data_IF_815222239124
#
_entry.id   IF_815222239124
#
_cell.length_a   1.000
_cell.length_b   1.000
_cell.length_c   1.000
_cell.angle_alpha   90.00
_cell.angle_beta   90.00
_cell.angle_gamma   90.00
#
_symmetry.space_group_name_H-M   'P 1'
#
loop_
_entity.id
_entity.type
_entity.pdbx_description
1 polymer ?
#
# COMPACT_ATOMS: atom_id res chain seq x y z
N UNK A 1 68.30 8.97 10.69
CA UNK A 1 66.61 8.53 10.70
C UNK A 1 66.47 7.64 11.75
N UNK A 2 65.38 7.95 12.39
CA UNK A 2 64.93 7.10 13.59
C UNK A 2 64.12 6.30 13.18
N UNK A 3 64.32 4.91 14.23
CA UNK A 3 63.59 3.27 13.62
C UNK A 3 62.09 3.83 13.73
N UNK A 4 61.69 4.85 14.23
CA UNK A 4 60.03 5.22 14.21
C UNK A 4 60.10 6.14 13.33
N UNK A 5 60.96 6.54 12.22
CA UNK A 5 60.61 7.19 10.96
C UNK A 5 60.13 6.45 9.77
N UNK A 6 61.16 5.20 9.66
CA UNK A 6 61.28 4.27 9.10
C UNK A 6 59.49 3.10 9.59
N UNK A 7 59.09 2.99 10.35
CA UNK A 7 58.05 2.12 10.56
C UNK A 7 57.11 3.42 10.12
N UNK A 8 56.68 4.69 10.26
CA UNK A 8 55.98 5.11 9.65
C UNK A 8 55.94 5.68 8.32
N UNK A 9 56.70 5.18 7.42
CA UNK A 9 57.14 5.42 5.97
C UNK A 9 56.75 3.70 5.96
N UNK A 10 56.91 2.61 6.14
CA UNK A 10 56.11 1.42 6.10
C UNK A 10 54.48 1.03 7.03
N UNK A 11 54.16 2.25 7.51
CA UNK A 11 52.61 2.13 7.67
C UNK A 11 52.21 3.06 6.20
N UNK A 12 52.86 3.63 6.54
CA UNK A 12 52.01 5.04 5.26
C UNK A 12 52.09 3.80 3.60
N UNK A 13 53.12 3.29 3.07
CA UNK A 13 52.86 2.22 2.22
C UNK A 13 52.00 1.43 2.35
N UNK A 14 52.21 0.50 3.68
CA UNK A 14 50.75 -0.23 3.68
C UNK A 14 49.39 0.21 3.59
N UNK A 15 49.50 1.61 4.52
CA UNK A 15 47.71 2.21 4.15
C UNK A 15 47.35 2.80 2.44
N UNK A 16 48.59 3.11 1.99
CA UNK A 16 48.54 3.28 0.01
C UNK A 16 48.30 1.95 -1.10
N UNK A 17 49.05 1.39 -0.30
CA UNK A 17 48.72 -0.51 -1.13
C UNK A 17 47.58 -0.65 -0.74
N UNK A 18 46.83 -0.50 0.72
CA UNK A 18 45.34 -1.11 1.01
C UNK A 18 44.34 -0.17 0.50
N UNK A 19 44.43 1.28 -0.17
CA UNK A 19 43.72 2.11 -0.52
C UNK A 19 43.65 1.85 -2.19
N UNK A 20 44.96 1.38 -2.89
CA UNK A 20 44.74 1.35 -4.08
C UNK A 20 44.11 -0.05 -4.47
N UNK A 21 44.39 -1.12 -3.69
CA UNK A 21 43.16 -2.58 -3.70
C UNK A 21 42.12 -2.44 -3.61
N UNK A 22 41.86 -1.71 -2.68
CA UNK A 22 39.85 -0.94 -2.55
C UNK A 22 39.53 -0.33 -3.71
N UNK A 23 40.52 0.45 -4.19
CA UNK A 23 39.88 1.20 -5.35
C UNK A 23 40.09 0.78 -6.75
N UNK A 24 40.91 -0.67 -7.36
CA UNK A 24 40.86 -1.86 -8.09
C UNK A 24 39.71 -2.16 -7.62
N UNK A 25 39.50 -2.72 -6.78
CA UNK A 25 38.34 -3.91 -6.02
C UNK A 25 37.22 -3.35 -6.44
N UNK A 26 36.84 -2.10 -6.14
CA UNK A 26 35.56 -0.91 -6.39
C UNK A 26 35.43 -0.97 -8.33
N UNK A 27 36.73 -0.54 -8.64
CA UNK A 27 36.43 -0.38 -10.63
C UNK A 27 36.29 -1.74 -10.77
N UNK A 28 36.93 -2.50 -10.10
CA UNK A 28 36.40 -4.23 -10.90
C UNK A 28 34.95 -4.82 -10.34
N UNK A 29 34.11 -4.27 -9.70
CA UNK A 29 32.70 -4.44 -9.48
C UNK A 29 32.11 -3.53 -10.23
N UNK A 30 32.59 -2.11 -10.67
CA UNK A 30 31.67 -1.11 -11.42
C UNK A 30 31.76 -1.74 -12.62
N UNK A 31 33.28 -1.82 -13.13
CA UNK A 31 33.57 -2.81 -14.54
C UNK A 31 32.32 -4.36 -14.81
N UNK A 32 32.41 -4.99 -13.70
CA UNK A 32 31.61 -6.50 -13.70
C UNK A 32 30.15 -5.96 -13.89
N UNK A 33 29.17 -4.78 -12.98
CA UNK A 33 28.18 -4.03 -13.10
C UNK A 33 28.47 -3.55 -14.89
N UNK A 34 28.97 -3.08 -15.17
CA UNK A 34 29.09 -2.44 -17.21
C UNK A 34 29.05 -3.68 -17.81
N UNK A 35 29.50 -4.37 -17.46
CA UNK A 35 29.97 -5.68 -18.39
C UNK A 35 28.73 -6.58 -18.19
N UNK A 36 27.66 -6.61 -17.05
CA UNK A 36 26.37 -7.04 -17.18
C UNK A 36 25.89 -7.06 -19.36
N UNK A 37 25.88 -7.80 -20.25
CA UNK A 37 25.56 -7.73 -21.22
C UNK A 37 24.16 -7.09 -20.96
N UNK A 38 23.61 -6.77 -22.46
CA UNK A 38 22.24 -6.20 -22.52
C UNK A 38 21.48 -7.33 -22.15
N UNK A 39 21.94 -8.62 -22.73
CA UNK A 39 21.06 -10.07 -22.31
C UNK A 39 21.00 -10.09 -20.73
N UNK A 40 21.77 -10.37 -20.71
CA UNK A 40 22.05 -10.12 -18.82
C UNK A 40 21.32 -9.59 -17.81
N UNK A 41 21.41 -8.03 -18.44
CA UNK A 41 20.77 -6.90 -17.85
C UNK A 41 18.91 -6.93 -18.12
N UNK A 42 18.65 -8.07 -19.66
CA UNK A 42 17.12 -8.54 -19.59
C UNK A 42 16.87 -9.26 -19.01
N UNK A 43 17.56 -10.08 -18.50
CA UNK A 43 17.45 -11.38 -17.95
C UNK A 43 17.36 -11.42 -16.39
N UNK A 44 18.06 -10.53 -15.77
CA UNK A 44 17.60 -10.08 -14.46
C UNK A 44 16.46 -8.74 -14.42
N UNK A 45 16.45 -8.62 -15.85
CA UNK A 45 14.83 -7.81 -15.60
C UNK A 45 13.72 -8.42 -15.83
N UNK A 46 13.83 -9.54 -16.52
CA UNK A 46 12.99 -10.57 -17.07
C UNK A 46 12.36 -11.51 -15.64
N UNK A 47 13.56 -11.61 -14.43
CA UNK A 47 13.95 -12.38 -13.36
C UNK A 47 12.98 -11.37 -11.90
N UNK A 48 13.68 -10.19 -11.98
CA UNK A 48 12.90 -9.17 -11.01
C UNK A 48 11.48 -8.97 -10.99
N UNK A 49 11.65 -8.46 -12.85
CA UNK A 49 9.92 -8.17 -13.77
C UNK A 49 9.17 -9.57 -13.81
N UNK A 50 9.87 -10.71 -13.86
CA UNK A 50 9.11 -12.00 -14.53
C UNK A 50 8.78 -12.60 -13.31
N UNK A 51 9.40 -12.23 -12.04
CA UNK A 51 8.69 -13.21 -10.79
C UNK A 51 7.76 -12.18 -10.68
N UNK A 52 7.10 -10.84 -10.92
CA UNK A 52 5.88 -9.85 -10.48
C UNK A 52 5.96 -9.41 -11.99
N UNK A 53 5.67 -9.89 -12.81
CA UNK A 53 5.15 -9.89 -14.29
C UNK A 53 4.57 -8.57 -14.36
N UNK A 54 4.53 -7.28 -14.95
CA UNK A 54 4.57 -6.33 -14.92
C UNK A 54 2.84 -6.02 -14.70
N UNK A 55 3.12 -5.10 -13.87
CA UNK A 55 1.16 -5.11 -13.56
C UNK A 55 0.76 -4.46 -14.14
N UNK A 56 -0.49 -4.59 -14.85
CA UNK A 56 -1.17 -4.04 -15.97
C UNK A 56 -1.43 -2.83 -15.16
N UNK A 57 -1.29 -1.45 -15.95
CA UNK A 57 -1.03 0.11 -15.78
C UNK A 57 -2.96 -0.43 -15.36
N UNK A 58 -3.64 -1.00 -15.51
CA UNK A 58 -5.37 -0.39 -14.82
C UNK A 58 -5.12 -0.98 -13.28
N UNK A 59 -4.04 -1.65 -12.62
CA UNK A 59 -3.75 -2.06 -11.00
C UNK A 59 -3.58 -0.41 -10.63
N UNK A 60 -2.59 0.53 -10.99
CA UNK A 60 -2.69 1.40 -10.85
C UNK A 60 -3.34 2.68 -10.67
N UNK A 61 -4.46 3.00 -12.07
CA UNK A 61 -5.05 3.40 -12.45
C UNK A 61 -6.97 3.20 -11.16
N UNK A 62 -6.50 1.61 -10.73
CA UNK A 62 -7.54 1.53 -9.87
C UNK A 62 -7.24 2.18 -8.68
N UNK A 63 -6.32 1.82 -7.92
CA UNK A 63 -5.10 2.45 -6.73
C UNK A 63 -5.63 3.61 -6.40
N UNK A 64 -5.44 4.42 -7.77
CA UNK A 64 -5.59 6.28 -7.59
C UNK A 64 -6.71 6.37 -7.47
N UNK A 65 -7.94 5.65 -8.21
CA UNK A 65 -9.27 5.47 -8.21
C UNK A 65 -9.81 5.66 -6.50
N UNK A 66 -9.09 4.42 -6.17
CA UNK A 66 -9.58 4.43 -4.66
C UNK A 66 -9.15 5.42 -3.59
N UNK A 67 -8.20 6.28 -3.98
CA UNK A 67 -8.23 7.49 -3.28
C UNK A 67 -9.22 8.21 -3.20
N UNK A 68 -9.56 8.64 -4.15
CA UNK A 68 -11.00 9.38 -4.56
C UNK A 68 -12.04 9.55 -2.80
N UNK A 69 -12.91 8.21 -3.39
CA UNK A 69 -13.68 8.09 -2.33
C UNK A 69 -12.84 7.88 -0.53
N UNK A 70 -11.76 7.67 -0.52
CA UNK A 70 -11.16 7.91 0.58
C UNK A 70 -10.88 8.98 1.29
N UNK A 71 -10.58 9.87 0.04
CA UNK A 71 -10.36 11.34 0.68
C UNK A 71 -11.69 11.94 0.81
N UNK A 72 -12.70 11.25 0.05
CA UNK A 72 -14.31 12.30 0.07
C UNK A 72 -14.23 12.12 2.07
N UNK A 73 -14.41 10.60 1.58
CA UNK A 73 -15.46 10.01 2.82
C UNK A 73 -14.38 9.88 3.89
N UNK A 74 -13.50 9.37 4.33
CA UNK A 74 -12.37 9.29 5.70
C UNK A 74 -11.37 10.59 5.71
N UNK A 75 -10.82 11.23 5.10
CA UNK A 75 -10.21 12.63 5.27
C UNK A 75 -11.17 13.56 5.47
N UNK A 76 -12.30 13.87 4.54
CA UNK A 76 -12.78 15.26 4.47
C UNK A 76 -14.16 15.27 5.52
N UNK A 77 -15.39 13.64 4.86
CA UNK A 77 -16.28 14.23 6.64
C UNK A 77 -15.50 13.08 7.54
N UNK A 78 -14.76 12.14 7.55
CA UNK A 78 -14.55 11.82 8.42
C UNK A 78 -13.29 12.70 9.41
N UNK A 79 -13.05 12.86 9.08
CA UNK A 79 -12.00 14.30 10.21
C UNK A 79 -12.58 15.45 10.59
N UNK A 80 -13.94 16.08 10.27
CA UNK A 80 -15.01 16.56 10.35
C UNK A 80 -15.67 15.85 11.70
N UNK A 81 -16.13 14.58 11.48
CA UNK A 81 -16.75 13.91 12.77
C UNK A 81 -15.66 13.86 13.94
N UNK A 82 -14.69 13.30 13.58
CA UNK A 82 -13.48 13.01 14.62
C UNK A 82 -12.82 14.22 15.53
N UNK A 83 -12.39 15.47 14.78
CA UNK A 83 -12.73 17.05 15.37
C UNK A 83 -13.56 17.23 15.94
N UNK A 84 -14.88 17.25 15.55
CA UNK A 84 -16.15 17.46 15.83
C UNK A 84 -16.76 16.92 17.44
N UNK A 85 -15.70 15.75 17.46
CA UNK A 85 -16.36 15.12 18.74
C UNK A 85 -15.44 15.27 19.67
N UNK A 86 -14.12 15.12 18.91
CA UNK A 86 -12.79 15.89 20.38
C UNK A 86 -13.23 17.39 20.43
N UNK A 87 -13.61 17.81 19.74
CA UNK A 87 -13.34 19.90 20.04
C UNK A 87 -14.73 19.87 20.53
N UNK A 88 -16.12 19.13 20.42
CA UNK A 88 -17.24 19.43 21.25
C UNK A 88 -17.88 20.19 20.24
N UNK A 89 -17.50 20.45 18.88
CA UNK A 89 -18.70 21.33 18.02
C UNK A 89 -19.46 20.72 18.13
N UNK A 90 -19.82 19.40 18.16
CA UNK A 90 -21.26 18.68 17.44
C UNK A 90 -21.93 18.79 18.94
N UNK A 91 -23.38 19.21 18.58
CA UNK A 91 -24.25 19.17 19.76
C UNK A 91 -25.34 18.78 19.21
N UNK A 92 -25.79 17.30 19.80
CA UNK A 92 -25.48 16.84 21.09
C UNK A 92 -23.92 16.12 20.58
N UNK A 93 -22.82 15.97 21.36
CA UNK A 93 -21.78 15.65 21.48
C UNK A 93 -21.87 13.91 21.80
N UNK A 94 -21.29 13.57 20.65
CA UNK A 94 -21.52 11.81 20.35
C UNK A 94 -20.40 11.33 21.57
N UNK A 95 -20.42 10.46 21.62
CA UNK A 95 -19.62 9.76 22.60
C UNK A 95 -18.28 9.60 21.92
N UNK A 96 -16.85 9.61 22.89
CA UNK A 96 -15.62 9.63 22.54
C UNK A 96 -15.11 8.55 22.02
N UNK A 97 -15.83 7.53 21.66
CA UNK A 97 -15.42 6.16 21.36
C UNK A 97 -15.81 6.11 19.86
N UNK A 98 -16.99 6.64 19.37
CA UNK A 98 -17.16 6.83 17.92
C UNK A 98 -16.00 7.54 16.75
N UNK A 99 -15.27 8.42 17.56
CA UNK A 99 -14.39 9.27 17.28
C UNK A 99 -13.26 8.39 17.07
N UNK A 100 -12.61 8.06 18.15
CA UNK A 100 -11.83 6.71 18.00
C UNK A 100 -11.79 5.59 17.08
N UNK A 101 -13.09 5.07 17.00
CA UNK A 101 -13.04 4.00 16.69
C UNK A 101 -13.01 4.36 14.70
N UNK A 102 -13.51 5.17 14.16
CA UNK A 102 -13.50 6.24 13.25
C UNK A 102 -12.15 6.56 12.66
N UNK A 103 -11.54 7.00 13.65
CA UNK A 103 -10.21 7.56 13.25
C UNK A 103 -9.06 6.10 13.40
N UNK A 104 -9.27 4.86 14.21
CA UNK A 104 -8.35 3.54 14.12
C UNK A 104 -9.10 3.59 12.34
N UNK A 105 -10.42 3.24 12.15
CA UNK A 105 -10.78 2.98 10.99
C UNK A 105 -10.10 3.43 9.65
N UNK A 106 -9.75 4.59 9.75
CA UNK A 106 -9.43 5.12 8.77
C UNK A 106 -7.67 5.14 8.71
N UNK A 107 -6.95 5.41 9.81
CA UNK A 107 -5.86 4.52 9.69
C UNK A 107 -5.66 3.39 9.03
N UNK A 108 -6.36 2.18 9.82
CA UNK A 108 -6.12 0.70 9.28
C UNK A 108 -6.35 0.90 7.64
N UNK A 109 -7.06 1.80 6.81
CA UNK A 109 -7.59 1.74 5.40
C UNK A 109 -6.03 2.29 4.78
N UNK A 110 -5.72 3.79 5.25
CA UNK A 110 -4.40 4.09 5.05
C UNK A 110 -3.34 2.97 4.94
N UNK A 111 -3.57 2.37 6.03
CA UNK A 111 -2.04 1.57 5.80
C UNK A 111 -2.64 0.41 5.15
N UNK A 112 -3.58 0.04 4.86
CA UNK A 112 -4.02 -1.11 3.82
C UNK A 112 -3.84 -0.54 2.54
N UNK A 113 -3.80 0.95 2.15
CA UNK A 113 -3.82 1.60 0.40
C UNK A 113 -2.39 1.40 0.86
N UNK A 114 -1.26 1.67 1.65
CA UNK A 114 0.28 1.63 1.24
C UNK A 114 0.59 0.34 1.41
N UNK A 115 -0.16 -0.73 1.74
CA UNK A 115 0.11 -2.22 1.53
C UNK A 115 0.05 -2.79 0.58
N UNK A 116 -0.93 -2.10 -0.41
CA UNK A 116 -1.19 -2.01 -1.65
C UNK A 116 -0.46 -1.57 -2.66
N UNK A 117 0.02 -0.49 -2.60
CA UNK A 117 1.33 -0.42 -3.21
C UNK A 117 2.66 -1.12 -3.18
N UNK A 118 2.87 -1.26 -1.71
CA UNK A 118 3.90 -2.55 -1.78
C UNK A 118 3.15 -3.94 -2.81
N UNK A 119 2.29 -3.79 -3.10
CA UNK A 119 1.97 -5.26 -4.25
C UNK A 119 1.53 -6.42 -2.94
N UNK A 120 0.87 -6.31 -2.14
CA UNK A 120 0.46 -7.74 -1.29
C UNK A 120 -0.79 -7.20 -1.26
N UNK A 121 -1.63 -7.84 -2.06
CA UNK A 121 -2.93 -7.61 -2.31
C UNK A 121 -3.80 -8.33 -0.97
N UNK A 122 -3.18 -9.42 -0.26
CA UNK A 122 -4.24 -10.26 0.35
C UNK A 122 -4.06 -9.28 1.92
N UNK A 123 -3.33 -9.10 2.62
CA UNK A 123 -3.04 -8.57 3.39
C UNK A 123 -3.54 -6.63 3.27
N UNK A 124 -3.23 -5.91 2.23
CA UNK A 124 -4.09 -4.83 2.16
C UNK A 124 -5.37 -5.19 2.00
N UNK A 125 -5.77 -6.18 1.47
CA UNK A 125 -7.44 -6.11 1.49
C UNK A 125 -8.14 -6.28 2.88
N UNK A 126 -7.05 -7.08 3.89
CA UNK A 126 -8.04 -7.32 5.24
C UNK A 126 -7.95 -6.25 5.74
N UNK A 127 -6.90 -5.44 6.01
CA UNK A 127 -6.79 -4.34 6.63
C UNK A 127 -7.49 -3.08 5.97
N UNK A 128 -8.17 -3.07 4.68
CA UNK A 128 -9.01 -1.92 3.89
C UNK A 128 -10.34 -2.49 4.37
N UNK A 129 -10.43 -4.21 4.67
CA UNK A 129 -11.60 -4.47 4.56
C UNK A 129 -11.79 -4.57 6.25
N UNK A 130 -11.19 -4.53 6.81
CA UNK A 130 -11.38 -4.38 8.34
C UNK A 130 -11.55 -3.35 8.81
N UNK A 131 -10.71 -1.97 8.03
CA UNK A 131 -11.17 -0.52 8.39
C UNK A 131 -11.87 -0.12 7.91
N UNK A 132 -12.86 -0.35 6.89
CA UNK A 132 -14.07 0.29 5.97
C UNK A 132 -15.19 -0.32 7.27
N UNK A 133 -15.10 -1.75 7.46
CA UNK A 133 -16.24 -2.14 8.32
C UNK A 133 -16.08 -1.06 9.77
N UNK A 134 -14.80 -0.81 10.47
CA UNK A 134 -15.32 -0.26 12.01
C UNK A 134 -15.48 1.30 11.25
N UNK A 135 -14.82 1.73 10.28
CA UNK A 135 -15.23 3.28 10.33
C UNK A 135 -17.33 3.27 9.75
N UNK A 136 -17.82 2.94 8.79
CA UNK A 136 -19.21 2.44 8.32
C UNK A 136 -19.78 1.94 10.01
N UNK A 137 -19.11 1.38 10.71
CA UNK A 137 -19.94 0.71 11.92
C UNK A 137 -20.20 2.16 12.86
N UNK A 138 -19.24 2.81 13.21
CA UNK A 138 -18.78 4.34 13.67
C UNK A 138 -19.62 5.31 12.82
N UNK A 139 -19.74 5.79 11.80
CA UNK A 139 -21.04 6.67 11.01
C UNK A 139 -21.74 6.18 11.22
N UNK A 140 -22.65 5.13 10.90
CA UNK A 140 -23.82 4.58 11.47
C UNK A 140 -24.43 4.40 12.56
N UNK A 141 -23.65 4.13 14.02
CA UNK A 141 -23.90 4.83 15.21
C UNK A 141 -23.86 6.13 15.47
N UNK A 142 -23.10 7.44 14.90
CA UNK A 142 -23.39 8.63 14.49
C UNK A 142 -24.54 9.25 14.34
N UNK A 143 -24.87 8.87 12.90
CA UNK A 143 -25.70 9.11 12.30
C UNK A 143 -27.24 8.86 13.25
N UNK A 144 -27.07 7.62 13.58
CA UNK A 144 -28.46 7.42 14.44
C UNK A 144 -28.84 7.78 15.48
N UNK A 145 -27.33 8.24 16.20
CA UNK A 145 -27.35 9.37 17.08
C UNK A 145 -28.03 10.30 17.20
N UNK A 146 -27.45 11.29 16.02
CA UNK A 146 -27.78 12.35 15.83
C UNK A 146 -29.16 12.00 15.83
N UNK A 147 -29.71 11.14 14.62
CA UNK A 147 -31.55 11.12 14.58
C UNK A 147 -32.23 10.93 15.60
N UNK A 148 -31.82 9.87 16.21
CA UNK A 148 -32.61 9.77 17.54
C UNK A 148 -32.95 11.20 18.62
N UNK A 149 -31.72 11.88 18.79
CA UNK A 149 -31.83 13.25 19.49
C UNK A 149 -32.38 14.50 18.27
N UNK A 150 -32.44 14.62 17.43
CA UNK A 150 -33.13 14.96 16.35
C UNK A 150 -35.01 15.08 16.23
N UNK A 151 -35.06 13.98 16.46
CA UNK A 151 -36.41 13.38 16.46
C UNK A 151 -37.27 13.78 17.62
N UNK A 152 -36.60 13.99 18.36
CA UNK A 152 -37.28 14.20 19.87
C UNK A 152 -37.20 16.00 20.14
N UNK A 153 -36.36 16.51 19.13
CA UNK A 153 -36.78 17.91 19.28
C UNK A 153 -37.57 18.54 17.57
N UNK A 154 -38.85 19.40 18.39
CA UNK A 154 -39.33 19.51 16.76
C UNK A 154 -39.11 20.27 16.04
N UNK A 155 -38.22 19.44 14.88
CA UNK A 155 -37.42 20.27 13.95
C UNK A 155 -37.81 20.23 12.30
N UNK A 156 -37.74 21.23 11.78
CA UNK A 156 -38.17 21.51 10.25
C UNK A 156 -37.84 20.20 9.25
N UNK A 157 -38.79 19.90 8.40
CA UNK A 157 -39.14 18.76 7.26
C UNK A 157 -37.69 18.55 6.80
N UNK A 158 -36.91 19.47 6.58
CA UNK A 158 -35.78 19.60 5.85
C UNK A 158 -34.73 18.75 6.68
N UNK A 159 -34.93 18.83 7.99
CA UNK A 159 -34.13 18.13 8.87
C UNK A 159 -34.17 16.65 9.34
N UNK A 160 -35.23 16.27 8.85
CA UNK A 160 -35.86 15.04 8.74
C UNK A 160 -34.52 13.97 7.68
N UNK A 161 -34.53 14.98 6.52
CA UNK A 161 -33.55 13.65 5.63
C UNK A 161 -32.04 13.78 6.51
N UNK A 162 -31.55 14.55 7.29
CA UNK A 162 -29.99 14.38 7.67
C UNK A 162 -29.63 13.14 7.72
N UNK A 163 -30.05 11.97 7.93
CA UNK A 163 -29.59 10.67 8.15
C UNK A 163 -29.30 10.22 6.69
N UNK A 164 -30.20 10.53 5.54
CA UNK A 164 -29.53 9.96 3.91
C UNK A 164 -29.08 11.08 3.58
N UNK A 165 -28.58 12.35 3.88
CA UNK A 165 -27.37 13.44 3.71
C UNK A 165 -25.96 13.12 4.11
N UNK A 166 -25.82 12.18 5.31
CA UNK A 166 -24.84 11.69 6.21
C UNK A 166 -24.20 10.40 5.63
N UNK A 167 -25.30 9.64 5.19
CA UNK A 167 -25.10 8.21 4.71
C UNK A 167 -24.23 8.52 3.25
N UNK A 168 -25.04 9.52 2.39
CA UNK A 168 -24.05 10.12 1.19
C UNK A 168 -22.74 10.23 1.32
N UNK A 169 -22.15 11.32 2.48
CA UNK A 169 -20.92 11.36 2.62
C UNK A 169 -19.66 10.23 3.41
N UNK A 170 -20.14 9.48 4.29
CA UNK A 170 -20.03 8.19 4.29
C UNK A 170 -19.66 6.60 3.56
N UNK A 171 -20.66 6.93 3.26
CA UNK A 171 -20.81 5.26 2.29
C UNK A 171 -19.91 5.24 0.98
N UNK A 172 -19.40 6.53 0.39
CA UNK A 172 -18.75 6.28 0.01
C UNK A 172 -17.08 5.61 -0.23
N UNK A 173 -16.98 5.37 1.09
CA UNK A 173 -15.89 4.36 1.71
C UNK A 173 -16.10 3.00 1.73
N UNK A 174 -17.55 2.67 1.06
CA UNK A 174 -17.78 1.08 1.05
C UNK A 174 -17.19 0.80 -0.53
N UNK A 175 -16.92 1.65 -1.14
CA UNK A 175 -16.36 2.09 -2.19
C UNK A 175 -14.64 1.89 -2.66
N UNK A 176 -14.28 2.17 -1.58
CA UNK A 176 -12.87 1.44 -1.62
C UNK A 176 -12.60 -0.04 -1.50
N UNK A 177 -13.34 -0.59 -0.24
CA UNK A 177 -13.32 -2.46 0.33
C UNK A 177 -13.72 -2.79 -1.30
N UNK A 178 -14.57 -2.40 -2.29
CA UNK A 178 -15.23 -3.23 -3.33
C UNK A 178 -14.52 -2.94 -4.41
N UNK A 179 -13.91 -1.63 -4.38
CA UNK A 179 -12.39 -1.19 -5.55
C UNK A 179 -11.22 -2.84 -5.20
N UNK A 180 -10.84 -2.16 -3.64
CA UNK A 180 -9.76 -3.40 -3.62
C UNK A 180 -10.15 -4.71 -3.82
N UNK A 181 -11.54 -5.32 -3.77
CA UNK A 181 -11.67 -6.34 -3.50
C UNK A 181 -11.72 -6.61 -5.28
N UNK A 182 -12.09 -6.05 -6.26
CA UNK A 182 -11.93 -6.49 -7.20
C UNK A 182 -9.96 -6.30 -8.36
N UNK A 183 -10.04 -5.38 -7.47
CA UNK A 183 -8.01 -5.70 -7.76
C UNK A 183 -7.86 -6.99 -7.01
N UNK A 184 -8.20 -7.67 -6.21
CA UNK A 184 -7.76 -9.00 -5.18
C UNK A 184 -8.00 -9.99 -6.33
N UNK A 185 -9.52 -10.23 -6.66
CA UNK A 185 -9.48 -11.40 -7.37
C UNK A 185 -9.08 -11.15 -8.54
N UNK A 186 -8.77 -9.96 -9.44
CA UNK A 186 -8.17 -9.95 -10.79
C UNK A 186 -7.21 -10.55 -10.64
N UNK A 187 -6.40 -10.04 -9.12
CA UNK A 187 -4.60 -10.62 -9.07
C UNK A 187 -4.78 -12.17 -9.04
N UNK A 188 -5.81 -12.84 -8.67
CA UNK A 188 -6.06 -14.05 -8.50
C UNK A 188 -6.20 -15.04 -9.60
N UNK A 189 -6.86 -14.00 -10.66
CA UNK A 189 -6.96 -14.98 -11.85
C UNK A 189 -6.25 -15.08 -12.38
N UNK A 190 -5.20 -13.94 -12.57
CA UNK A 190 -3.74 -13.43 -13.49
C UNK A 190 -2.66 -14.66 -12.91
N UNK A 191 -2.57 -14.85 -11.32
CA UNK A 191 -2.11 -15.60 -10.77
C UNK A 191 -2.38 -17.64 -11.28
N UNK A 192 -3.54 -17.81 -11.33
CA UNK A 192 -4.04 -18.94 -11.55
C UNK A 192 -3.81 -19.00 -13.73
N UNK A 193 -3.83 -18.46 -14.56
CA UNK A 193 -3.67 -18.68 -15.51
C UNK A 193 -1.98 -18.31 -15.69
N UNK A 194 -1.52 -17.49 -15.05
CA UNK A 194 -0.10 -17.76 -15.05
C UNK A 194 0.85 -18.96 -15.26
N UNK A 195 0.21 -19.86 -13.47
CA UNK A 195 0.25 -21.09 -13.15
C UNK A 195 -0.24 -21.88 -14.23
N UNK A 196 -1.32 -21.63 -15.06
CA UNK A 196 -1.53 -23.01 -15.86
C UNK A 196 -0.61 -22.49 -17.51
N UNK A 197 -0.11 -21.24 -17.30
CA UNK A 197 0.93 -21.23 -18.89
C UNK A 197 2.09 -22.31 -18.35
N UNK A 198 2.63 -21.61 -17.01
CA UNK A 198 3.96 -22.47 -17.01
C UNK A 198 3.62 -24.15 -16.61
N UNK A 199 2.57 -24.37 -16.52
CA UNK A 199 2.35 -26.06 -16.08
C UNK A 199 2.30 -26.66 -17.70
N UNK A 200 1.62 -25.83 -18.72
CA UNK A 200 1.75 -25.54 -20.05
C UNK A 200 3.12 -26.19 -21.03
N UNK A 201 3.82 -24.78 -20.29
CA UNK A 201 5.16 -24.59 -20.80
C UNK A 201 6.17 -26.16 -20.58
N UNK A 202 5.80 -26.33 -19.09
CA UNK A 202 6.96 -27.28 -19.09
C UNK A 202 6.25 -28.56 -19.14
N UNK A 203 5.20 -29.00 -19.51
CA UNK A 203 4.33 -29.72 -20.25
C UNK A 203 4.76 -29.99 -21.75
N UNK A 204 5.07 -28.78 -22.82
CA UNK A 204 5.55 -28.50 -23.86
C UNK A 204 6.87 -28.98 -24.02
N UNK A 205 7.20 -28.50 -23.03
CA UNK A 205 8.58 -28.59 -23.09
C UNK A 205 9.46 -29.57 -23.96
N UNK A 206 10.19 -29.62 -25.14
CA UNK A 206 11.35 -30.25 -25.99
C UNK A 206 12.05 -31.06 -24.98
N UNK A 207 12.19 -32.57 -24.24
CA UNK A 207 12.65 -33.55 -23.67
C UNK A 207 14.12 -33.13 -24.20
N UNK A 208 14.51 -32.31 -23.26
CA UNK A 208 16.67 -32.21 -23.80
C UNK A 208 16.51 -33.59 -23.97
N UNK A 209 16.79 -33.93 -25.16
CA UNK A 209 17.45 -35.16 -25.44
C UNK A 209 19.13 -35.49 -24.72
N UNK A 210 18.54 -36.63 -23.71
CA UNK A 210 20.13 -36.51 -23.31
C UNK A 210 20.65 -37.63 -24.34
N UNK A 211 21.42 -36.95 -25.75
CA UNK A 211 22.26 -37.88 -26.35
C UNK A 211 23.64 -36.66 -26.56
N UNK A 212 24.43 -36.69 -25.95
CA UNK A 212 25.33 -36.89 -25.73
C UNK A 212 26.31 -37.25 -24.36
#
# INVERSE_FOLDING_TARGET
MSKKDKLKAQSQKQIRERREQEEEEREEREAARNRQSKSAKKLLNKTKYGRYGKEPWAFLFLRLLMLIPFAWSGIYYGLIVIFGTFGGYIVPQPPQWVGWTMLAGDILILAGIIIEYLKKHIPAFVFIAAGTGLYLKASQYFINYLSDRLDKVYVEEEIRGIDREYMKHHYPMAAVAVLELCILIWWIVLKILAAKRLKHKRDTAPVKSVVE
#
